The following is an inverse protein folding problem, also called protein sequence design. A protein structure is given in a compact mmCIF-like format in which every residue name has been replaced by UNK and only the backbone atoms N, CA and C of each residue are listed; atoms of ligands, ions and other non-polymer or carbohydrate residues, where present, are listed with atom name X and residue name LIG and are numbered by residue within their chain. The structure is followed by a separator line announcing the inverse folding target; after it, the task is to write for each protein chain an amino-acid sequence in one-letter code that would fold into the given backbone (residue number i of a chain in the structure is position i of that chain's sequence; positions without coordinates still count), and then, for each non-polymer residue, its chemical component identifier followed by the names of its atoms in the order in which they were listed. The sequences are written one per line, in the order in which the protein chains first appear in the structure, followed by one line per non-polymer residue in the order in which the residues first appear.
data_IF_192071481311
#
_entry.id   IF_192071481311
#
_cell.length_a   1.000
_cell.length_b   1.000
_cell.length_c   1.000
_cell.angle_alpha   90.00
_cell.angle_beta   90.00
_cell.angle_gamma   90.00
#
_symmetry.space_group_name_H-M   'P 1'
#
loop_
_entity.id
_entity.type
_entity.pdbx_description
1 polymer ?
#
# COMPACT_ATOMS: atom_id res chain seq x y z
N UNK A 1 -11.70 4.75 -17.08
CA UNK A 1 -10.62 4.41 -17.31
C UNK A 1 -10.77 2.74 -18.15
N UNK A 2 -9.61 2.89 -19.07
CA UNK A 2 -9.76 1.36 -19.37
C UNK A 2 -8.11 0.71 -18.43
N UNK A 3 -8.75 -0.06 -18.05
CA UNK A 3 -8.37 -1.06 -17.08
C UNK A 3 -7.02 -2.42 -17.82
N UNK A 4 -7.45 -2.67 -18.95
CA UNK A 4 -6.39 -3.17 -19.91
C UNK A 4 -5.32 -2.68 -20.07
N UNK A 5 -5.73 -1.51 -19.98
CA UNK A 5 -4.02 -0.37 -20.73
C UNK A 5 -3.73 -0.07 -19.05
N UNK A 6 -4.36 -0.20 -18.22
CA UNK A 6 -3.96 0.90 -16.54
C UNK A 6 -2.84 0.09 -16.30
N UNK A 7 -3.35 -1.43 -16.03
CA UNK A 7 -3.04 -2.42 -15.32
C UNK A 7 -1.51 -2.46 -15.37
N UNK A 8 -0.96 -3.30 -16.72
CA UNK A 8 0.26 -3.40 -17.12
C UNK A 8 1.13 -2.25 -16.87
N UNK A 9 0.63 -0.88 -17.24
CA UNK A 9 1.37 0.18 -16.87
C UNK A 9 1.78 0.25 -15.40
N UNK A 10 0.59 0.49 -14.56
CA UNK A 10 1.33 0.43 -13.03
C UNK A 10 2.27 -0.92 -12.67
N UNK A 11 2.06 -1.76 -12.75
CA UNK A 11 2.41 -3.03 -12.68
C UNK A 11 4.21 -2.64 -12.58
N UNK A 12 4.50 -2.13 -14.36
CA UNK A 12 5.62 -2.02 -14.85
C UNK A 12 6.38 -0.87 -13.78
N UNK A 13 5.73 0.05 -13.57
CA UNK A 13 6.34 1.41 -13.23
C UNK A 13 6.51 1.10 -11.89
N UNK A 14 5.69 0.29 -11.14
CA UNK A 14 5.76 -0.36 -9.55
C UNK A 14 7.67 -0.87 -9.78
N UNK A 15 7.38 -1.81 -10.55
CA UNK A 15 8.76 -2.55 -10.63
C UNK A 15 10.10 -1.64 -10.99
N UNK A 16 9.61 -0.78 -11.78
CA UNK A 16 10.91 0.14 -12.33
C UNK A 16 11.10 0.47 -11.16
N UNK A 17 10.23 1.73 -10.27
CA UNK A 17 10.85 2.30 -9.34
C UNK A 17 11.32 1.18 -7.99
N UNK A 18 10.97 0.05 -8.34
CA UNK A 18 11.55 -1.20 -7.04
C UNK A 18 12.68 -1.53 -7.46
N UNK A 19 13.19 -1.38 -8.82
CA UNK A 19 14.49 -1.49 -9.17
C UNK A 19 15.47 -0.77 -8.90
N UNK A 20 14.90 0.52 -8.57
CA UNK A 20 15.57 2.13 -8.57
C UNK A 20 16.01 1.91 -7.11
N UNK A 21 14.49 1.69 -6.32
CA UNK A 21 14.78 1.83 -4.70
C UNK A 21 15.90 0.69 -4.15
N UNK A 22 16.21 -0.61 -4.94
CA UNK A 22 16.92 -1.59 -4.53
C UNK A 22 18.08 -1.31 -5.03
N UNK A 23 18.82 -0.52 -6.07
CA UNK A 23 20.10 0.28 -6.32
C UNK A 23 20.36 0.71 -4.87
N UNK A 24 19.47 1.85 -4.72
CA UNK A 24 19.96 3.26 -3.71
C UNK A 24 20.04 2.12 -2.43
N UNK A 25 19.10 1.42 -1.86
CA UNK A 25 18.59 0.63 -1.03
C UNK A 25 20.54 -0.28 -0.99
N UNK A 26 20.76 -1.19 -1.76
CA UNK A 26 21.88 -2.03 -1.51
C UNK A 26 23.41 -1.55 -2.29
N UNK A 27 23.23 0.14 -2.36
CA UNK A 27 24.29 1.04 -2.28
C UNK A 27 25.40 0.97 -1.50
N UNK A 28 26.76 0.50 -1.97
CA UNK A 28 28.00 0.95 -0.62
C UNK A 28 27.55 1.92 0.21
N UNK A 29 27.17 3.27 -0.46
CA UNK A 29 27.36 4.90 0.54
C UNK A 29 26.16 4.81 1.28
N UNK A 30 25.37 3.84 1.32
CA UNK A 30 24.13 4.25 2.53
C UNK A 30 24.10 4.78 3.78
N UNK A 31 25.28 4.38 4.22
CA UNK A 31 25.79 4.37 5.87
C UNK A 31 26.12 5.59 5.79
N UNK A 32 26.68 6.12 5.12
CA UNK A 32 27.18 7.71 4.85
C UNK A 32 26.76 8.46 4.57
N UNK A 33 25.73 8.22 3.41
CA UNK A 33 24.98 9.59 3.52
C UNK A 33 23.48 9.55 4.46
N UNK A 34 23.11 8.56 4.76
CA UNK A 34 22.14 8.42 6.19
C UNK A 34 22.70 9.40 7.10
N UNK A 35 23.57 10.32 7.32
CA UNK A 35 24.44 11.26 8.31
C UNK A 35 24.14 12.53 7.12
N UNK A 36 24.01 12.76 6.31
CA UNK A 36 23.96 14.24 5.44
C UNK A 36 22.28 14.69 5.82
N UNK A 37 22.13 15.62 5.05
CA UNK A 37 20.67 16.40 4.52
C UNK A 37 20.20 15.37 3.57
N UNK A 38 21.14 15.19 2.23
CA UNK A 38 20.92 14.59 1.49
C UNK A 38 20.52 12.85 1.76
N UNK A 39 19.89 12.69 2.32
CA UNK A 39 19.95 11.20 3.03
C UNK A 39 19.78 9.94 1.76
N UNK A 40 19.82 8.93 2.04
CA UNK A 40 19.77 7.65 0.63
C UNK A 40 17.90 7.68 0.95
N UNK A 41 17.21 8.30 1.93
CA UNK A 41 15.47 8.13 1.34
C UNK A 41 15.08 9.19 0.60
N UNK A 42 15.49 10.33 0.66
CA UNK A 42 15.37 11.20 -0.07
C UNK A 42 15.51 11.02 -1.61
N UNK A 43 16.72 10.11 -1.66
CA UNK A 43 17.35 9.80 -3.18
C UNK A 43 16.70 8.37 -3.76
N UNK A 44 16.28 7.32 -3.15
CA UNK A 44 15.20 6.63 -3.40
C UNK A 44 13.81 6.60 -3.77
N UNK A 45 12.94 8.02 -2.74
CA UNK A 45 11.99 8.42 -2.98
C UNK A 45 12.11 9.54 -4.22
N UNK A 46 12.94 10.70 -4.79
CA UNK A 46 12.47 11.42 -5.59
C UNK A 46 12.99 10.47 -6.90
N UNK A 47 13.29 9.22 -6.75
CA UNK A 47 14.02 9.06 -8.02
C UNK A 47 12.75 7.76 -8.00
N UNK A 48 12.03 7.36 -7.61
CA UNK A 48 11.18 6.97 -7.46
C UNK A 48 9.95 7.65 -7.73
N UNK A 49 9.49 8.45 -7.60
CA UNK A 49 8.77 9.52 -7.83
C UNK A 49 8.91 9.91 -9.43
N UNK A 50 10.32 10.26 -9.94
CA UNK A 50 10.71 11.01 -10.99
C UNK A 50 9.81 9.73 -12.29
N UNK A 51 9.98 8.19 -12.12
CA UNK A 51 9.94 7.40 -12.93
C UNK A 51 8.20 7.20 -12.66
N UNK A 52 7.87 6.85 -11.64
CA UNK A 52 6.34 6.68 -11.55
C UNK A 52 5.25 7.87 -12.38
N UNK A 53 5.64 9.02 -12.11
CA UNK A 53 5.14 10.34 -12.08
C UNK A 53 5.28 10.16 -13.75
N UNK A 54 6.55 10.46 -14.27
CA UNK A 54 6.68 10.54 -15.52
C UNK A 54 5.92 9.89 -16.28
N UNK A 55 6.24 8.49 -15.92
CA UNK A 55 5.51 7.10 -16.76
C UNK A 55 3.86 7.42 -16.74
N UNK A 56 2.82 7.83 -15.50
CA UNK A 56 1.96 8.27 -15.19
C UNK A 56 1.29 9.12 -16.07
N UNK A 57 2.09 10.07 -16.47
CA UNK A 57 1.80 11.27 -16.65
C UNK A 57 1.98 10.99 -18.63
N UNK A 58 2.95 10.27 -19.17
CA UNK A 58 2.44 9.74 -20.83
C UNK A 58 1.47 9.07 -20.70
N UNK A 59 1.20 8.04 -19.95
CA UNK A 59 0.04 6.92 -20.66
C UNK A 59 -1.18 7.90 -20.10
N UNK A 60 -1.32 8.30 -18.93
CA UNK A 60 -2.47 9.22 -18.56
C UNK A 60 -2.86 10.61 -18.60
N UNK A 61 -2.46 11.32 -19.38
CA UNK A 61 -2.08 12.80 -19.39
C UNK A 61 -3.16 13.58 -18.99
N UNK A 62 -4.50 13.20 -19.17
CA UNK A 62 -5.66 14.02 -18.76
C UNK A 62 -6.79 13.67 -17.43
N UNK A 63 -5.66 12.38 -16.41
CA UNK A 63 -5.99 11.93 -15.15
C UNK A 63 -5.14 12.66 -14.19
N UNK A 64 -5.72 13.25 -12.96
CA UNK A 64 -5.02 13.77 -11.81
C UNK A 64 -4.43 13.18 -11.28
N UNK A 65 -3.03 13.43 -11.05
CA UNK A 65 -2.15 12.84 -10.33
C UNK A 65 -1.67 13.47 -9.16
N UNK A 66 -1.71 12.76 -8.11
CA UNK A 66 -1.48 12.85 -6.98
C UNK A 66 -0.52 12.00 -5.92
N UNK A 67 0.33 12.60 -5.89
CA UNK A 67 1.99 12.01 -4.99
C UNK A 67 2.29 12.55 -3.90
N UNK A 68 2.87 11.74 -2.97
CA UNK A 68 3.42 12.12 -1.71
C UNK A 68 4.50 12.80 -2.39
N UNK A 69 5.86 13.16 -2.74
CA UNK A 69 6.49 14.23 -2.76
C UNK A 69 6.11 15.12 -3.94
N UNK A 70 5.24 15.44 -4.38
CA UNK A 70 4.44 16.92 -5.28
C UNK A 70 3.90 17.52 -4.60
N UNK A 71 4.46 18.54 -3.52
CA UNK A 71 3.52 19.15 -2.97
C UNK A 71 2.61 19.92 -3.58
N UNK A 72 2.81 20.25 -4.67
CA UNK A 72 1.71 21.10 -6.11
C UNK A 72 0.90 19.92 -5.74
N UNK A 73 0.69 19.12 -5.99
CA UNK A 73 -0.04 18.32 -6.39
C UNK A 73 -1.46 18.16 -4.85
N UNK A 74 -0.69 18.64 -4.07
CA UNK A 74 -1.22 18.20 -2.58
C UNK A 74 -3.01 19.39 -2.19
N UNK A 75 -2.66 20.48 -3.42
CA UNK A 75 -3.85 21.22 -3.37
C UNK A 75 -4.53 21.28 -4.48
N UNK A 76 -4.61 20.16 -5.11
CA UNK A 76 -5.39 19.41 -6.16
C UNK A 76 -6.80 19.37 -5.44
N UNK A 77 -7.56 19.09 -5.85
CA UNK A 77 -9.25 17.77 -5.75
C UNK A 77 -9.64 17.18 -7.10
N UNK A 78 -9.74 16.01 -6.80
CA UNK A 78 -10.22 15.33 -8.22
C UNK A 78 -10.90 14.32 -7.49
N UNK A 79 -12.70 13.83 -8.10
CA UNK A 79 -13.42 12.60 -7.92
C UNK A 79 -12.43 11.72 -8.38
N UNK A 80 -11.61 11.86 -9.60
CA UNK A 80 -11.02 10.57 -10.07
C UNK A 80 -9.29 11.08 -10.52
N UNK A 81 -8.69 10.56 -9.90
CA UNK A 81 -7.44 10.34 -9.94
C UNK A 81 -6.58 9.05 -9.82
N UNK A 82 -5.12 9.70 -10.00
CA UNK A 82 -4.13 8.55 -9.79
C UNK A 82 -3.52 9.19 -8.31
N UNK A 83 -3.10 8.00 -7.92
CA UNK A 83 -2.57 8.39 -6.49
C UNK A 83 -1.26 7.91 -5.91
N UNK A 84 0.11 8.15 -5.24
CA UNK A 84 0.97 7.43 -5.63
C UNK A 84 2.13 7.68 -3.97
N UNK A 85 2.38 6.18 -3.25
CA UNK A 85 3.61 6.64 -2.56
C UNK A 85 4.36 6.11 -3.01
N UNK A 86 5.79 6.43 -3.62
CA UNK A 86 6.63 6.02 -4.12
C UNK A 86 7.88 4.92 -3.27
N UNK A 87 7.64 5.02 -1.73
CA UNK A 87 8.33 4.24 -1.20
C UNK A 87 7.58 4.84 0.44
N UNK A 88 6.47 3.73 0.41
CA UNK A 88 6.06 3.89 1.53
C UNK A 88 6.92 2.95 2.50
N UNK A 89 7.08 3.21 3.83
CA UNK A 89 7.89 2.74 4.74
C UNK A 89 9.10 3.69 5.00
N UNK A 90 9.14 4.88 4.97
CA UNK A 90 10.93 5.55 5.11
C UNK A 90 11.37 4.92 6.27
N UNK A 91 10.88 4.69 7.40
CA UNK A 91 11.61 3.98 8.59
C UNK A 91 12.21 2.62 8.35
N UNK A 92 11.55 1.88 7.70
CA UNK A 92 12.00 0.50 7.19
C UNK A 92 13.15 0.23 6.58
N UNK A 93 13.16 1.28 5.60
CA UNK A 93 13.97 1.66 4.78
C UNK A 93 15.12 2.24 5.26
N UNK A 94 15.18 3.41 6.30
CA UNK A 94 16.31 3.83 6.81
C UNK A 94 16.78 2.60 7.72
N UNK A 95 16.08 1.55 8.38
CA UNK A 95 16.99 1.17 9.32
C UNK A 95 16.91 -0.58 8.87
N UNK A 96 17.18 -0.43 7.29
CA UNK A 96 17.48 -1.59 6.24
C UNK A 96 16.42 -3.09 6.93
N UNK A 97 15.06 -2.68 7.26
CA UNK A 97 14.47 -4.09 7.95
C UNK A 97 13.37 -4.98 6.71
N UNK A 98 13.77 -4.24 5.74
CA UNK A 98 12.83 -4.86 4.09
C UNK A 98 10.98 -4.36 4.00
N UNK A 99 11.22 -3.86 5.03
CA UNK A 99 9.09 -3.86 5.15
C UNK A 99 9.39 -2.70 5.14
N UNK A 100 9.01 -2.18 3.13
CA UNK A 100 8.63 -0.72 2.07
C UNK A 100 8.13 -1.31 1.13
N UNK A 101 6.97 -0.40 0.45
CA UNK A 101 6.65 -0.42 -0.50
C UNK A 101 6.66 0.46 -1.53
N UNK A 102 6.13 0.17 -2.67
CA UNK A 102 5.71 1.39 -4.26
C UNK A 102 4.35 1.10 -4.06
N UNK A 103 3.76 2.46 -3.94
CA UNK A 103 2.21 2.06 -3.51
C UNK A 103 1.70 3.09 -5.09
N UNK A 104 0.78 2.34 -5.73
CA UNK A 104 -0.28 2.97 -6.94
C UNK A 104 -1.36 2.40 -6.90
N UNK A 105 -2.04 3.97 -7.21
CA UNK A 105 -3.71 3.72 -7.19
C UNK A 105 -4.11 4.42 -7.97
N UNK A 106 -5.63 4.05 -8.37
CA UNK A 106 -6.62 4.61 -9.52
C UNK A 106 -8.07 4.45 -8.64
N UNK A 107 -8.32 6.04 -8.39
CA UNK A 107 -9.37 5.90 -7.35
C UNK A 107 -10.19 6.71 -8.22
N UNK A 108 -11.70 6.34 -8.24
CA UNK A 108 -12.97 7.26 -8.64
C UNK A 108 -13.66 7.15 -8.09
N UNK A 109 -14.32 8.14 -7.38
CA UNK A 109 -15.72 8.94 -6.62
C UNK A 109 -15.20 7.97 -5.19
N UNK A 110 -14.36 8.57 -5.09
CA UNK A 110 -13.73 7.81 -3.49
C UNK A 110 -13.42 6.65 -3.60
N UNK A 111 -13.58 6.09 -4.52
CA UNK A 111 -13.40 4.33 -4.36
C UNK A 111 -11.86 4.04 -5.04
N UNK A 112 -10.94 3.50 -4.12
CA UNK A 112 -10.16 2.36 -5.06
C UNK A 112 -10.31 1.34 -5.69
N UNK A 113 -10.16 1.28 -7.49
CA UNK A 113 -10.72 0.60 -8.06
C UNK A 113 -9.61 -0.52 -8.67
N UNK A 114 -8.53 0.17 -8.25
CA UNK A 114 -7.43 -0.78 -8.72
C UNK A 114 -6.16 -0.08 -8.03
N UNK A 115 -5.31 -0.90 -7.75
CA UNK A 115 -4.23 -0.91 -7.11
C UNK A 115 -2.86 -1.57 -7.09
N UNK A 116 -2.12 -0.75 -7.22
CA UNK A 116 -0.56 -2.19 -7.29
C UNK A 116 0.30 -1.89 -5.89
N UNK A 117 0.82 -3.07 -5.01
CA UNK A 117 1.83 -3.12 -3.55
C UNK A 117 3.10 -3.95 -4.19
N UNK A 118 4.05 -3.01 -4.42
CA UNK A 118 5.23 -3.81 -4.73
C UNK A 118 5.90 -3.76 -3.59
N UNK A 119 5.96 -4.47 -2.86
CA UNK A 119 7.29 -4.84 -1.98
C UNK A 119 9.13 -5.70 -2.17
N UNK A 120 9.64 -4.60 -2.67
CA UNK A 120 11.30 -5.05 -3.65
C UNK A 120 11.85 -5.74 -2.69
N UNK A 121 11.97 -5.46 -1.57
CA UNK A 121 12.81 -5.66 -0.39
C UNK A 121 12.68 -7.62 -0.24
N UNK A 122 11.26 -7.90 -0.27
CA UNK A 122 10.54 -8.78 0.12
C UNK A 122 10.11 -9.76 -1.10
N UNK A 123 10.29 -9.16 -2.59
CA UNK A 123 9.86 -10.10 -4.07
C UNK A 123 8.43 -10.28 -3.68
N UNK A 124 7.56 -9.62 -2.92
CA UNK A 124 6.05 -9.21 -3.15
C UNK A 124 5.37 -8.63 -4.15
N UNK A 125 4.76 -9.05 -5.08
CA UNK A 125 4.06 -8.13 -5.99
C UNK A 125 2.29 -8.12 -5.98
N UNK A 126 1.57 -7.20 -5.45
CA UNK A 126 0.41 -7.81 -5.25
C UNK A 126 -0.33 -6.62 -6.70
N UNK A 127 -1.47 -6.97 -7.06
CA UNK A 127 -2.04 -5.77 -7.78
C UNK A 127 -3.52 -6.30 -8.18
N UNK A 128 -4.89 -5.60 -8.45
CA UNK A 128 -5.99 -5.71 -8.60
C UNK A 128 -5.86 -5.91 -10.53
N UNK A 129 -6.58 -6.77 -11.23
CA UNK A 129 -7.02 -7.64 -12.30
C UNK A 129 -7.92 -6.22 -13.08
N UNK A 130 -7.86 -6.30 -14.50
CA UNK A 130 -8.69 -5.64 -14.94
C UNK A 130 -10.23 -5.53 -14.53
N UNK A 131 -10.71 -7.12 -14.30
CA UNK A 131 -11.77 -7.40 -14.11
C UNK A 131 -12.43 -7.21 -12.19
N UNK A 132 -11.15 -6.56 -11.47
CA UNK A 132 -11.37 -6.28 -10.26
C UNK A 132 -10.89 -7.36 -9.39
N UNK A 133 -10.41 -8.71 -10.08
CA UNK A 133 -9.91 -9.54 -9.09
C UNK A 133 -8.44 -9.46 -8.61
N UNK A 134 -8.12 -9.29 -7.16
CA UNK A 134 -6.40 -9.42 -7.08
C UNK A 134 -5.84 -10.81 -7.33
N UNK A 135 -4.19 -10.61 -7.65
CA UNK A 135 -3.47 -11.38 -8.12
C UNK A 135 -2.02 -10.73 -6.92
N UNK A 136 -1.96 -11.96 -6.61
CA UNK A 136 -0.29 -11.82 -6.22
C UNK A 136 0.85 -12.65 -7.54
N UNK A 137 2.00 -11.79 -7.75
CA UNK A 137 2.77 -12.29 -8.87
C UNK A 137 3.46 -13.13 -8.32
N UNK A 138 4.57 -13.47 -8.72
CA UNK A 138 5.52 -14.30 -8.23
C UNK A 138 6.47 -14.81 -9.41
N UNK A 139 7.95 -15.24 -9.31
CA UNK A 139 8.82 -14.89 -10.39
C UNK A 139 9.91 -13.92 -10.69
N UNK A 140 10.26 -14.04 -12.12
CA UNK A 140 11.56 -12.64 -12.00
C UNK A 140 10.90 -11.55 -12.01
N UNK A 141 9.34 -10.96 -12.27
CA UNK A 141 9.36 -10.00 -12.49
C UNK A 141 9.82 -8.95 -13.57
N UNK A 142 9.67 -9.69 -14.72
CA UNK A 142 9.92 -9.07 -15.73
C UNK A 142 8.85 -8.09 -16.20
N UNK A 143 9.87 -6.79 -16.60
CA UNK A 143 8.80 -5.80 -16.93
C UNK A 143 7.52 -5.70 -18.18
N UNK A 144 7.68 -6.16 -19.59
CA UNK A 144 7.28 -6.40 -20.08
C UNK A 144 6.22 -8.16 -20.30
N UNK A 145 6.53 -8.31 -19.38
CA UNK A 145 5.89 -10.01 -19.16
C UNK A 145 5.63 -10.13 -17.80
N UNK A 146 4.55 -10.64 -17.68
CA UNK A 146 3.72 -10.87 -16.57
C UNK A 146 4.19 -12.79 -15.69
N UNK A 147 4.43 -12.96 -14.31
CA UNK A 147 4.80 -13.75 -14.31
C UNK A 147 4.27 -14.87 -13.78
N UNK A 148 4.26 -15.48 -12.85
CA UNK A 148 3.14 -16.95 -12.25
C UNK A 148 2.35 -15.70 -11.43
N UNK A 149 0.81 -16.08 -11.58
CA UNK A 149 -0.45 -15.62 -10.55
C UNK A 149 -0.98 -16.09 -9.60
N UNK A 150 -1.24 -15.82 -8.74
CA UNK A 150 -2.04 -17.03 -7.73
C UNK A 150 -3.39 -15.85 -7.05
N UNK A 151 -4.84 -16.28 -7.25
CA UNK A 151 -5.78 -15.39 -7.29
C UNK A 151 -5.62 -15.33 -5.62
N UNK A 152 -6.01 -14.10 -5.02
CA UNK A 152 -6.02 -13.83 -3.51
C UNK A 152 -7.74 -13.89 -3.23
N UNK A 153 -7.22 -14.31 -1.66
CA UNK A 153 -8.79 -14.63 -1.45
C UNK A 153 -8.67 -14.14 0.04
N UNK A 154 -9.14 -13.20 1.09
CA UNK A 154 -9.20 -13.16 2.43
C UNK A 154 -9.56 -14.57 3.06
N UNK A 155 -8.89 -14.47 4.50
CA UNK A 155 -9.24 -15.65 5.25
C UNK A 155 -10.87 -15.86 5.64
N UNK A 156 -11.15 -16.88 6.01
CA UNK A 156 -12.89 -17.12 6.88
C UNK A 156 -12.11 -17.19 8.89
N UNK A 157 -12.57 -15.57 8.70
CA UNK A 157 -12.17 -15.50 10.28
C UNK A 157 -12.77 -16.54 11.70
N UNK A 158 -11.79 -16.51 12.52
CA UNK A 158 -12.10 -17.72 14.10
C UNK A 158 -12.06 -16.36 14.92
N UNK A 159 -13.53 -15.61 14.91
CA UNK A 159 -13.11 -14.41 16.29
C UNK A 159 -12.67 -15.27 17.73
N UNK A 160 -12.35 -16.39 17.90
CA UNK A 160 -12.15 -17.02 19.30
C UNK A 160 -10.17 -17.05 18.67
N UNK A 161 -9.80 -17.06 18.00
CA UNK A 161 -8.48 -17.46 17.56
C UNK A 161 -7.99 -16.19 16.31
N UNK A 162 -8.33 -15.01 16.15
CA UNK A 162 -7.86 -14.10 15.02
C UNK A 162 -6.07 -14.02 14.98
N UNK A 163 -5.78 -14.19 14.05
CA UNK A 163 -4.83 -13.64 13.42
C UNK A 163 -4.74 -11.95 12.90
N UNK A 164 -4.17 -11.06 14.20
CA UNK A 164 -3.48 -9.58 13.46
C UNK A 164 -2.33 -9.14 13.27
N UNK A 165 -2.19 -8.25 11.83
CA UNK A 165 -1.42 -7.87 12.03
C UNK A 165 -1.36 -6.40 12.46
N UNK A 166 0.18 -5.75 13.10
CA UNK A 166 0.44 -3.98 13.01
C UNK A 166 1.66 -4.11 12.53
N UNK A 167 1.68 -2.19 12.59
CA UNK A 167 2.51 -2.32 12.49
C UNK A 167 3.87 -2.23 13.51
N UNK A 168 5.25 -2.19 12.66
CA UNK A 168 6.12 -2.58 13.46
C UNK A 168 6.81 -1.73 14.23
N UNK A 169 6.75 -0.30 13.25
CA UNK A 169 7.65 0.98 14.06
C UNK A 169 6.46 1.85 14.50
N UNK A 170 5.24 1.96 14.62
CA UNK A 170 4.07 3.14 15.32
C UNK A 170 2.96 2.21 15.40
N UNK A 171 3.21 1.13 16.30
CA UNK A 171 1.94 0.71 16.92
C UNK A 171 2.02 1.42 18.81
N UNK A 172 1.10 1.80 18.79
CA UNK A 172 0.84 3.04 19.98
C UNK A 172 -0.39 2.07 20.95
N UNK A 173 -0.09 2.82 22.10
CA UNK A 173 -0.86 2.17 23.52
C UNK A 173 -2.76 2.00 23.06
N UNK A 174 -3.11 2.48 21.57
CA UNK A 174 -4.55 2.89 21.24
C UNK A 174 -4.66 1.88 20.97
N UNK A 175 -3.73 1.28 19.73
CA UNK A 175 -3.92 0.35 18.86
C UNK A 175 -3.76 -0.74 19.73
N UNK A 176 -2.85 -1.44 20.77
CA UNK A 176 -2.63 -2.61 21.93
C UNK A 176 -3.91 -2.88 21.88
N UNK A 177 -4.63 -1.48 22.87
CA UNK A 177 -6.18 -1.39 23.67
C UNK A 177 -7.13 -2.13 22.79
N UNK A 178 -7.37 -1.55 21.40
CA UNK A 178 -7.97 -1.94 20.32
C UNK A 178 -7.86 -3.56 20.51
N UNK A 179 -6.78 -3.69 19.92
CA UNK A 179 -6.42 -5.28 19.51
C UNK A 179 -6.70 -6.16 20.86
N UNK A 180 -6.20 -5.82 22.14
CA UNK A 180 -6.47 -6.70 23.50
C UNK A 180 -8.35 -6.50 23.91
N UNK A 181 -9.15 -6.50 23.03
CA UNK A 181 -10.35 -6.63 22.93
C UNK A 181 -11.20 -7.86 22.11
N UNK A 182 -9.83 -8.43 21.02
CA UNK A 182 -9.68 -9.97 20.74
C UNK A 182 -9.39 -11.13 21.13
N UNK A 183 -9.91 -12.15 20.99
CA UNK A 183 -9.45 -12.97 21.35
C UNK A 183 -8.55 -13.51 20.10
N UNK A 184 -7.05 -13.17 20.10
CA UNK A 184 -5.86 -13.58 18.76
C UNK A 184 -5.44 -14.52 19.89
N UNK A 185 -4.84 -15.30 18.50
CA UNK A 185 -3.81 -16.67 18.60
C UNK A 185 -2.76 -16.29 18.47
N UNK A 186 -2.45 -15.11 17.35
CA UNK A 186 -0.99 -14.25 17.27
C UNK A 186 -1.21 -13.61 16.57
N UNK A 187 0.19 -12.82 16.36
CA UNK A 187 0.56 -11.26 15.75
C UNK A 187 1.46 -11.80 15.12
N UNK A 188 1.27 -10.91 13.61
CA UNK A 188 2.34 -10.40 12.53
C UNK A 188 2.29 -9.24 12.57
N UNK A 189 3.86 -8.66 12.15
CA UNK A 189 4.36 -7.25 12.49
C UNK A 189 4.78 -7.74 11.18
N UNK A 190 4.49 -6.15 10.10
CA UNK A 190 4.68 -5.59 9.13
C UNK A 190 4.60 -3.83 8.84
N UNK A 191 5.88 -3.32 8.27
CA UNK A 191 5.73 -2.29 7.87
C UNK A 191 5.06 -2.12 6.38
N UNK A 192 4.50 -0.55 6.16
CA UNK A 192 4.05 0.15 5.07
C UNK A 192 2.58 -0.79 4.70
N UNK A 193 2.57 -0.64 3.68
CA UNK A 193 0.85 -1.39 2.97
C UNK A 193 1.13 -2.42 2.84
N UNK A 194 2.13 -3.19 2.83
CA UNK A 194 2.49 -4.91 3.27
C UNK A 194 1.22 -5.37 4.11
N UNK A 195 0.48 -4.42 4.90
CA UNK A 195 -0.19 -5.01 6.18
C UNK A 195 -1.43 -5.64 5.37
N UNK A 196 -2.40 -4.63 4.40
CA UNK A 196 -3.20 -4.68 3.52
C UNK A 196 -3.29 -6.60 2.93
N UNK A 197 -1.95 -6.20 2.18
CA UNK A 197 -1.57 -7.66 1.56
C UNK A 197 -1.37 -8.83 2.41
N UNK A 198 -1.42 -9.00 3.70
CA UNK A 198 -1.54 -10.19 4.72
C UNK A 198 -2.68 -10.23 4.90
N UNK A 199 -3.80 -9.25 4.87
CA UNK A 199 -4.99 -9.44 5.09
C UNK A 199 -5.75 -9.90 3.47
N UNK A 200 -5.10 -9.90 2.26
CA UNK A 200 -5.87 -9.70 1.12
C UNK A 200 -5.29 -11.22 1.00
N UNK A 201 -4.03 -11.82 1.14
CA UNK A 201 -3.43 -12.89 0.79
C UNK A 201 -4.20 -14.19 2.03
N UNK A 202 -5.20 -13.75 3.39
CA UNK A 202 -5.41 -14.93 4.35
C UNK A 202 -4.20 -14.65 5.61
N UNK A 203 -3.25 -14.43 5.38
CA UNK A 203 -2.22 -14.25 5.75
C UNK A 203 -2.39 -13.36 7.89
N UNK A 204 -3.29 -12.96 7.80
CA UNK A 204 -4.18 -12.24 9.07
C UNK A 204 -5.70 -11.75 8.30
N UNK A 205 -6.15 -11.84 9.36
CA UNK A 205 -7.74 -11.50 9.41
C UNK A 205 -7.88 -9.97 9.78
N UNK A 206 -6.91 -9.68 10.93
CA UNK A 206 -7.61 -8.19 11.23
C UNK A 206 -6.00 -7.25 11.27
N UNK A 207 -6.16 -6.17 10.97
CA UNK A 207 -5.42 -4.61 10.61
C UNK A 207 -5.74 -3.69 11.20
N UNK A 208 -6.12 -2.84 12.64
CA UNK A 208 -6.35 -1.65 12.97
C UNK A 208 -5.23 -1.02 12.96
N UNK A 209 -5.41 0.31 12.48
CA UNK A 209 -4.39 1.48 12.41
C UNK A 209 -5.20 2.95 12.82
N UNK A 210 -4.65 2.60 14.06
CA UNK A 210 -5.06 3.89 14.78
C UNK A 210 -3.69 5.02 15.04
N UNK A 211 -2.97 5.44 14.17
CA UNK A 211 -2.15 6.41 13.85
C UNK A 211 -2.49 7.02 12.50
N UNK A 212 -1.68 8.25 12.11
CA UNK A 212 -1.92 9.37 11.24
C UNK A 212 -1.39 8.35 9.47
N UNK A 213 -2.24 8.29 9.31
CA UNK A 213 -1.76 7.85 7.54
C UNK A 213 -2.44 9.26 6.64
N UNK A 214 -1.54 9.04 5.03
CA UNK A 214 -1.93 9.46 4.12
C UNK A 214 -2.96 9.01 2.92
N UNK A 215 -3.34 9.57 2.26
CA UNK A 215 -4.45 8.47 1.55
C UNK A 215 -3.34 7.25 0.36
N UNK A 216 -2.38 7.85 -0.14
CA UNK A 216 -1.24 7.31 -0.59
C UNK A 216 -1.24 6.46 0.01
N UNK A 217 -0.72 6.34 1.48
CA UNK A 217 -0.47 5.02 2.45
C UNK A 217 -1.10 4.13 1.73
N UNK A 218 -2.66 4.08 2.18
CA UNK A 218 -3.54 3.16 1.57
C UNK A 218 -4.37 2.68 1.00
N UNK A 219 -4.91 4.01 -0.42
CA UNK A 219 -4.92 3.64 -1.70
C UNK A 219 -4.96 2.10 -2.47
N UNK A 220 -3.79 1.90 -2.79
CA UNK A 220 -3.34 0.64 -3.29
C UNK A 220 -3.43 -0.25 -2.29
N UNK A 221 -3.44 -0.70 -0.95
CA UNK A 221 -3.33 -1.55 -0.27
C UNK A 221 -5.16 -1.95 -0.01
N UNK A 222 -5.91 -0.62 -0.28
CA UNK A 222 -7.16 -1.26 0.11
C UNK A 222 -8.33 -1.52 -1.29
N UNK A 223 -7.68 -1.63 -2.39
CA UNK A 223 -7.79 -1.46 -3.79
C UNK A 223 -7.35 -3.35 -3.98
N UNK A 224 -6.22 -3.49 -3.14
CA UNK A 224 -5.48 -4.83 -2.89
C UNK A 224 -6.56 -5.63 -2.22
N UNK A 225 -6.68 -5.15 -1.41
CA UNK A 225 -7.80 -6.22 -0.15
C UNK A 225 -9.19 -6.07 -0.71
N UNK A 226 -9.92 -5.22 -1.08
CA UNK A 226 -10.89 -4.86 -1.79
C UNK A 226 -10.97 -6.35 -2.64
N UNK A 227 -10.15 -5.99 -4.11
CA UNK A 227 -10.19 -7.19 -4.87
C UNK A 227 -9.80 -8.86 -4.30
N UNK A 228 -9.52 -9.01 -3.34
CA UNK A 228 -9.30 -10.00 -2.78
C UNK A 228 -10.42 -10.45 -1.97
N UNK A 229 -11.32 -9.49 -1.63
CA UNK A 229 -12.64 -9.39 -0.99
C UNK A 229 -12.79 -9.24 0.65
N UNK A 230 -11.76 -8.21 1.21
CA UNK A 230 -11.59 -7.98 2.15
C UNK A 230 -12.15 -6.19 2.20
N UNK A 231 -12.63 -5.88 3.26
CA UNK A 231 -12.95 -4.78 3.84
C UNK A 231 -11.86 -3.57 4.54
N UNK A 232 -12.25 -2.12 4.14
CA UNK A 232 -11.59 -1.13 4.64
C UNK A 232 -12.71 -0.37 5.26
N UNK A 233 -12.97 0.09 6.43
CA UNK A 233 -13.34 0.74 7.18
C UNK A 233 -13.22 2.09 8.11
N UNK A 234 -13.49 3.05 8.59
CA UNK A 234 -13.24 3.70 9.49
C UNK A 234 -13.27 3.29 10.83
N UNK A 235 -12.28 3.68 11.72
CA UNK A 235 -12.64 3.48 13.14
C UNK A 235 -13.70 3.78 13.82
N UNK A 236 -14.03 4.79 13.74
CA UNK A 236 -15.56 5.54 14.69
C UNK A 236 -16.84 5.27 14.37
N UNK A 237 -16.94 4.85 13.21
CA UNK A 237 -18.59 4.22 12.36
C UNK A 237 -18.63 3.35 11.68
N UNK A 238 -17.31 2.73 11.47
CA UNK A 238 -17.28 1.27 10.50
C UNK A 238 -17.70 1.70 9.21
N UNK A 239 -18.04 3.25 8.60
CA UNK A 239 -18.68 2.96 7.51
C UNK A 239 -17.20 2.91 6.43
N UNK A 240 -17.80 3.20 5.02
CA UNK A 240 -16.35 2.66 4.26
C UNK A 240 -15.06 3.72 4.66
N UNK A 241 -14.01 3.37 4.54
CA UNK A 241 -12.94 4.59 4.17
C UNK A 241 -13.06 5.18 2.86
N UNK A 242 -13.24 6.13 2.48
CA UNK A 242 -13.37 6.84 1.15
C UNK A 242 -12.02 7.75 1.01
N UNK A 243 -11.72 8.10 -0.33
CA UNK A 243 -10.95 8.88 -0.72
C UNK A 243 -10.88 10.26 -1.60
N UNK A 244 -9.89 10.79 -1.71
CA UNK A 244 -10.46 12.30 -2.21
C UNK A 244 -10.81 12.96 -1.06
N UNK A 245 -10.23 13.19 0.08
CA UNK A 245 -10.45 14.09 1.08
C UNK A 245 -9.51 15.30 1.30
N UNK A 246 -10.27 16.09 1.69
CA UNK A 246 -9.53 17.39 1.93
C UNK A 246 -7.93 17.74 2.46
N UNK A 247 -6.92 17.97 2.10
CA UNK A 247 -5.57 17.40 2.88
C UNK A 247 -5.18 16.44 2.44
N UNK A 248 -5.77 15.18 2.07
CA UNK A 248 -5.18 13.73 2.21
C UNK A 248 -4.91 12.99 3.91
N UNK A 249 -5.30 13.15 4.74
CA UNK A 249 -5.48 12.73 5.87
C UNK A 249 -6.00 12.07 6.03
N UNK A 250 -6.23 10.63 6.45
CA UNK A 250 -7.07 9.57 6.73
C UNK A 250 -7.20 9.51 7.91
N UNK A 251 -8.89 9.57 8.34
CA UNK A 251 -9.03 8.88 9.69
C UNK A 251 -8.27 7.93 10.16
N UNK A 252 -8.56 7.28 11.38
CA UNK A 252 -8.15 6.03 12.12
C UNK A 252 -8.95 4.57 10.93
N UNK A 253 -8.75 4.17 10.78
CA UNK A 253 -9.38 2.57 10.05
C UNK A 253 -9.12 1.36 10.42
N UNK A 254 -10.01 0.20 10.08
CA UNK A 254 -9.56 -1.16 10.20
C UNK A 254 -9.94 -1.88 8.76
N UNK A 255 -8.92 -2.22 8.60
CA UNK A 255 -8.61 -3.47 7.23
C UNK A 255 -8.96 -4.53 7.65
N UNK A 256 -10.45 -5.84 6.97
CA UNK A 256 -10.02 -6.95 7.97
C UNK A 256 -11.06 -7.67 6.72
N UNK A 257 -10.65 -9.20 6.71
CA UNK A 257 -11.74 -10.47 6.42
C UNK A 257 -13.10 -10.45 6.61
N UNK A 258 -14.12 -10.15 5.86
CA UNK A 258 -15.30 -10.13 6.58
C UNK A 258 -15.62 -11.54 7.34
N UNK A 259 -16.41 -11.46 8.20
CA UNK A 259 -16.51 -12.37 9.67
C UNK A 259 -15.54 -11.95 10.62
N UNK A 260 -15.05 -10.89 10.46
CA UNK A 260 -14.33 -10.42 11.85
C UNK A 260 -15.71 -9.63 12.83
N UNK A 261 -15.53 -10.53 13.64
CA UNK A 261 -16.83 -9.70 14.99
C UNK A 261 -15.86 -7.55 14.96
N UNK A 262 -16.05 -6.83 14.39
CA UNK A 262 -15.85 -5.71 15.05
C UNK A 262 -16.02 -5.01 16.55
N UNK A 263 -15.52 -4.81 17.22
CA UNK A 263 -15.69 -4.02 18.54
C UNK A 263 -15.51 -2.82 18.15
N UNK A 264 -16.55 -2.02 19.32
CA UNK A 264 -16.27 -0.51 19.21
C UNK A 264 -15.66 0.00 20.07
#
# INVERSE_FOLDING_TARGET
MDFDHLIPVIRRLALEAGDRIMQVYNGPDFAVKSKSDASPVTEADEAADAIISAGLRAAFPDVTLITEEQADSHALTASTFLIVDPLDGTKEFVQRRGDFTVNIAYVENGVPLRGVVYAPAQGRLFYTQADGVTVEETGAFAKDTVGAVEVLAVSRPDNAALMVVASKSHRDAATDEYIGKYACKDMKSAGSSLKFCLVATGEADLYPRLGRTMEWDTAAGDAVLRGAGGHVVRFDDHTPLAYGKAGWDNPFFIAYAPGVDLKK
#
